data_IF_500471240018
#
_entry.id   IF_500471240018
#
_cell.length_a   1.000
_cell.length_b   1.000
_cell.length_c   1.000
_cell.angle_alpha   90.00
_cell.angle_beta   90.00
_cell.angle_gamma   90.00
#
_symmetry.space_group_name_H-M   'P 1'
#
loop_
_entity.id
_entity.type
_entity.pdbx_description
1 polymer ?
#
# COMPACT_ATOMS: atom_id res chain seq x y z
N UNK A 1 -12.68 5.02 -18.87
CA UNK A 1 -12.08 3.43 -18.46
C UNK A 1 -13.27 3.22 -17.10
N UNK A 2 -13.44 1.90 -17.31
CA UNK A 2 -14.03 1.65 -15.74
C UNK A 2 -13.23 1.15 -14.80
N UNK A 3 -13.03 1.61 -13.65
CA UNK A 3 -11.78 1.13 -13.07
C UNK A 3 -12.28 1.25 -11.52
N UNK A 4 -11.39 0.12 -11.34
CA UNK A 4 -11.63 -0.64 -9.73
C UNK A 4 -10.33 0.15 -8.88
N UNK A 5 -10.44 1.00 -7.51
CA UNK A 5 -9.38 0.88 -6.81
C UNK A 5 -9.88 0.08 -5.60
N UNK A 6 -9.09 -0.69 -5.77
CA UNK A 6 -8.92 -1.96 -4.72
C UNK A 6 -8.53 -1.55 -2.92
N UNK A 7 -9.10 -2.14 -2.11
CA UNK A 7 -8.49 -1.35 -0.32
C UNK A 7 -8.60 0.05 -0.43
N UNK A 8 -9.29 0.81 -0.58
CA UNK A 8 -9.02 2.05 -0.79
C UNK A 8 -10.43 2.89 -0.09
N UNK A 9 -10.36 3.09 0.98
CA UNK A 9 -11.40 3.66 1.97
C UNK A 9 -11.74 5.26 1.95
N UNK A 10 -10.10 5.88 1.22
CA UNK A 10 -10.28 7.47 1.17
C UNK A 10 -10.28 8.16 0.01
N UNK A 11 -10.10 7.30 -1.37
CA UNK A 11 -10.85 7.72 -2.20
C UNK A 11 -10.05 8.51 -3.14
N UNK A 12 -8.66 8.72 -2.41
CA UNK A 12 -7.66 9.59 -3.50
C UNK A 12 -7.44 9.07 -4.76
N UNK A 13 -7.28 8.23 -4.90
CA UNK A 13 -7.06 7.46 -6.24
C UNK A 13 -7.88 7.90 -7.26
N UNK A 14 -8.85 6.96 -6.37
CA UNK A 14 -10.49 7.06 -7.01
C UNK A 14 -10.91 8.52 -7.63
N UNK A 15 -10.51 9.68 -6.79
CA UNK A 15 -11.25 10.74 -6.71
C UNK A 15 -10.13 11.51 -8.15
N UNK A 16 -8.75 11.59 -8.25
CA UNK A 16 -8.08 11.73 -9.01
C UNK A 16 -7.75 10.95 -10.87
N UNK A 17 -8.81 9.86 -10.73
CA UNK A 17 -9.39 9.19 -11.83
C UNK A 17 -10.85 9.87 -12.38
N UNK A 18 -11.54 10.34 -11.30
CA UNK A 18 -13.03 10.89 -11.44
C UNK A 18 -12.56 12.15 -12.46
N UNK A 19 -11.53 13.00 -11.30
CA UNK A 19 -11.14 14.54 -12.44
C UNK A 19 -10.90 13.99 -13.38
N UNK A 20 -10.49 13.24 -14.47
CA UNK A 20 -9.89 12.81 -15.48
C UNK A 20 -11.50 12.41 -16.49
N UNK A 21 -12.70 12.26 -15.78
CA UNK A 21 -13.46 11.88 -16.86
C UNK A 21 -13.84 9.84 -17.02
N UNK A 22 -12.64 9.90 -16.05
CA UNK A 22 -12.66 8.20 -15.84
C UNK A 22 -13.66 7.68 -14.52
N UNK A 23 -14.68 6.42 -15.61
CA UNK A 23 -15.82 5.74 -14.60
C UNK A 23 -14.97 4.97 -13.40
N UNK A 24 -14.37 5.43 -11.95
CA UNK A 24 -13.78 5.17 -11.31
C UNK A 24 -14.34 4.64 -9.90
N UNK A 25 -14.37 3.67 -9.20
CA UNK A 25 -14.86 3.64 -7.86
C UNK A 25 -13.89 2.48 -6.81
N UNK A 26 -14.04 3.18 -5.66
CA UNK A 26 -12.94 2.48 -4.60
C UNK A 26 -14.04 1.12 -3.92
N UNK A 27 -13.07 0.69 -3.39
CA UNK A 27 -13.77 -0.64 -2.70
C UNK A 27 -12.85 -1.08 -1.73
N UNK A 28 -13.74 -1.04 -0.67
CA UNK A 28 -12.67 -1.64 0.96
C UNK A 28 -13.91 -1.75 1.80
N UNK A 29 -13.60 -3.08 2.87
CA UNK A 29 -14.75 -3.29 4.01
C UNK A 29 -15.02 -2.33 4.77
N UNK A 30 -14.21 -1.10 4.72
CA UNK A 30 -14.49 -0.16 5.44
C UNK A 30 -15.15 1.06 4.44
N UNK A 31 -15.98 1.91 5.63
CA UNK A 31 -17.12 3.16 4.82
C UNK A 31 -16.02 3.73 3.92
N UNK A 32 -16.79 4.52 3.17
CA UNK A 32 -15.86 5.67 2.47
C UNK A 32 -15.58 6.67 3.21
N UNK A 33 -14.42 7.24 3.61
CA UNK A 33 -14.33 8.41 4.12
C UNK A 33 -13.28 9.49 2.98
N UNK A 34 -13.41 8.83 2.28
CA UNK A 34 -13.05 10.30 0.80
C UNK A 34 -14.20 11.37 0.61
N UNK A 35 -15.63 11.29 0.95
CA UNK A 35 -16.63 12.18 1.07
C UNK A 35 -17.96 12.05 -0.28
N UNK A 36 -17.45 10.94 -0.87
CA UNK A 36 -18.24 10.31 -2.48
C UNK A 36 -18.57 8.93 -1.82
N UNK A 37 -19.60 8.71 -1.16
CA UNK A 37 -20.33 7.13 -0.85
C UNK A 37 -20.95 6.54 -2.26
N UNK A 38 -21.39 7.49 -2.61
CA UNK A 38 -21.87 7.05 -4.28
C UNK A 38 -20.51 6.44 -5.33
N UNK A 39 -19.30 6.49 -5.05
CA UNK A 39 -18.13 5.83 -5.96
C UNK A 39 -17.60 4.89 -4.98
N UNK A 40 -18.02 4.67 -3.63
CA UNK A 40 -17.73 2.88 -2.97
C UNK A 40 -17.99 2.56 -2.83
N UNK A 41 -17.69 1.26 -3.12
CA UNK A 41 -18.21 0.07 -2.70
C UNK A 41 -17.94 -0.69 -1.08
N UNK A 42 -18.76 -0.45 -0.50
CA UNK A 42 -18.27 -1.20 0.81
C UNK A 42 -18.56 -2.64 0.64
N UNK A 43 -17.59 -3.61 1.11
CA UNK A 43 -17.57 -4.88 0.68
C UNK A 43 -15.89 -5.76 0.35
N UNK A 44 -16.14 -7.07 0.06
CA UNK A 44 -14.66 -7.59 -0.02
C UNK A 44 -14.32 -7.54 -1.61
N UNK A 45 -12.91 -6.57 -2.05
CA UNK A 45 -12.57 -6.30 -3.15
C UNK A 45 -13.21 -7.72 -3.92
N UNK A 46 -12.46 -8.83 -3.58
CA UNK A 46 -12.40 -10.10 -4.36
C UNK A 46 -14.10 -10.57 -4.82
N UNK A 47 -14.93 -9.91 -4.19
CA UNK A 47 -16.31 -9.63 -5.27
C UNK A 47 -16.53 -8.96 -6.45
N UNK A 48 -15.23 -7.93 -6.38
CA UNK A 48 -15.45 -7.35 -7.34
C UNK A 48 -14.60 -7.55 -8.87
N UNK A 49 -13.42 -8.44 -8.95
CA UNK A 49 -12.50 -9.05 -9.46
C UNK A 49 -13.08 -8.85 -10.95
N UNK A 50 -14.09 -10.25 -11.14
CA UNK A 50 -15.01 -10.07 -12.21
C UNK A 50 -16.07 -9.35 -12.70
N UNK A 51 -15.92 -8.15 -12.67
CA UNK A 51 -17.35 -6.92 -13.06
C UNK A 51 -16.73 -6.14 -14.16
N UNK A 52 -15.78 -6.47 -14.93
CA UNK A 52 -15.66 -6.03 -16.13
C UNK A 52 -14.61 -4.68 -16.32
N UNK A 53 -13.92 -4.91 -15.47
CA UNK A 53 -12.99 -3.65 -15.38
C UNK A 53 -11.89 -2.97 -16.02
N UNK A 54 -12.11 -2.22 -16.87
CA UNK A 54 -10.26 -1.80 -17.75
C UNK A 54 -9.54 -1.59 -16.90
N UNK A 55 -9.22 -1.30 -15.86
CA UNK A 55 -8.27 -1.48 -14.91
C UNK A 55 -8.21 -1.60 -13.44
N UNK A 56 -7.18 -2.12 -12.57
CA UNK A 56 -7.57 -1.91 -11.12
C UNK A 56 -6.37 -1.29 -10.76
N UNK A 57 -6.64 -0.26 -9.61
CA UNK A 57 -5.55 -0.48 -8.46
C UNK A 57 -5.85 -0.75 -7.24
N UNK A 58 -4.89 -1.18 -6.60
CA UNK A 58 -4.66 -2.07 -5.52
C UNK A 58 -3.86 -1.42 -4.24
N UNK A 59 -4.90 -1.15 -3.39
CA UNK A 59 -3.23 -1.44 -1.95
C UNK A 59 -3.86 -2.21 -0.94
N UNK A 60 -3.55 -3.29 -1.14
CA UNK A 60 -3.60 -4.61 -0.04
C UNK A 60 -3.01 -4.14 1.34
N UNK A 61 -3.92 -4.77 2.21
CA UNK A 61 -3.21 -4.18 3.62
C UNK A 61 -1.75 -4.62 3.69
N UNK A 62 -1.04 -3.60 4.41
CA UNK A 62 0.73 -4.32 4.38
C UNK A 62 0.79 -4.82 5.59
N UNK A 63 0.10 -4.87 6.77
CA UNK A 63 0.32 -5.18 7.83
C UNK A 63 1.59 -6.10 8.15
N UNK A 64 1.11 -7.40 7.42
CA UNK A 64 1.79 -8.64 7.46
C UNK A 64 3.26 -8.49 6.47
N UNK A 65 2.95 -7.64 5.46
CA UNK A 65 4.00 -7.74 4.32
C UNK A 65 5.26 -7.08 4.28
N UNK A 66 5.23 -5.68 5.55
CA UNK A 66 6.02 -5.22 5.53
C UNK A 66 7.19 -5.89 6.24
N UNK A 67 8.65 -5.42 6.09
CA UNK A 67 9.78 -5.49 6.83
C UNK A 67 9.56 -5.00 8.56
N UNK A 68 9.11 -3.71 8.80
CA UNK A 68 9.09 -3.16 10.11
C UNK A 68 7.45 -4.09 10.54
N UNK A 69 7.14 -5.08 10.30
CA UNK A 69 6.47 -5.93 10.75
C UNK A 69 6.87 -7.28 10.97
N UNK A 70 8.16 -7.77 10.97
CA UNK A 70 9.05 -8.52 11.31
C UNK A 70 9.84 -9.11 13.13
N UNK A 71 9.54 -8.09 13.74
CA UNK A 71 9.99 -8.20 14.94
C UNK A 71 8.80 -8.68 16.09
N UNK A 72 8.08 -8.84 15.31
CA UNK A 72 6.39 -9.57 15.80
C UNK A 72 6.01 -10.95 15.39
N UNK A 73 7.03 -11.61 14.69
CA UNK A 73 7.01 -12.48 14.26
C UNK A 73 7.69 -13.83 15.52
N UNK A 74 8.35 -13.23 16.41
CA UNK A 74 9.34 -14.27 17.68
C UNK A 74 8.87 -13.47 18.66
N UNK A 75 8.69 -14.24 19.70
CA UNK A 75 9.14 -14.16 20.64
C UNK A 75 10.37 -13.11 21.28
N UNK A 76 9.92 -12.04 21.69
CA UNK A 76 11.33 -11.33 22.57
C UNK A 76 12.31 -12.32 23.20
N UNK A 77 11.93 -12.90 24.10
CA UNK A 77 12.50 -13.40 24.84
C UNK A 77 13.31 -14.64 23.73
N UNK A 78 13.06 -15.15 23.08
CA UNK A 78 14.05 -16.01 22.30
C UNK A 78 15.33 -15.40 21.44
N UNK A 79 15.26 -14.22 21.93
CA UNK A 79 16.38 -13.29 20.63
C UNK A 79 17.74 -13.86 20.41
N UNK A 80 18.40 -14.64 21.47
CA UNK A 80 19.07 -15.74 22.02
C UNK A 80 19.25 -16.82 21.10
N UNK A 81 18.28 -17.49 20.86
CA UNK A 81 17.98 -18.68 20.35
C UNK A 81 18.69 -18.41 18.43
N UNK A 82 18.83 -19.42 17.82
CA UNK A 82 18.48 -19.73 16.40
C UNK A 82 16.91 -19.14 16.11
N UNK A 83 16.79 -18.75 14.25
CA UNK A 83 15.28 -17.98 13.64
C UNK A 83 14.49 -19.21 13.75
N UNK A 84 14.89 -20.86 13.53
CA UNK A 84 14.45 -21.71 13.55
C UNK A 84 13.78 -22.25 15.06
N UNK A 85 14.25 -22.06 16.25
CA UNK A 85 13.74 -22.57 17.11
C UNK A 85 13.12 -21.26 17.85
N UNK A 86 13.04 -20.40 17.43
CA UNK A 86 11.53 -19.20 18.06
C UNK A 86 10.89 -19.60 17.95
N UNK A 87 10.18 -19.69 19.11
CA UNK A 87 8.76 -19.12 19.42
C UNK A 87 7.60 -18.28 18.78
N UNK A 88 6.77 -18.83 18.50
CA UNK A 88 5.53 -17.34 18.26
C UNK A 88 5.41 -16.45 19.02
N UNK A 89 5.47 -14.80 18.46
CA UNK A 89 5.16 -13.95 19.29
C UNK A 89 4.14 -13.86 20.29
N UNK A 90 3.83 -13.58 21.60
CA UNK A 90 2.84 -14.33 22.66
C UNK A 90 1.46 -13.76 21.81
N UNK A 91 1.51 -11.94 21.57
CA UNK A 91 0.30 -11.02 21.26
C UNK A 91 -0.14 -11.63 19.85
N UNK A 92 0.74 -12.03 19.16
CA UNK A 92 0.63 -12.28 17.41
C UNK A 92 0.93 -13.90 17.06
N UNK A 93 0.05 -14.79 17.82
CA UNK A 93 0.70 -16.18 17.29
C UNK A 93 0.18 -16.69 16.14
N UNK A 94 -0.62 -15.91 15.58
CA UNK A 94 -1.10 -16.78 14.33
C UNK A 94 -0.72 -15.61 12.89
N UNK A 95 0.40 -15.08 13.41
CA UNK A 95 0.96 -14.11 12.60
C UNK A 95 1.88 -14.64 11.33
N UNK A 96 2.10 -15.69 10.96
CA UNK A 96 3.12 -16.39 10.02
C UNK A 96 1.54 -17.35 9.38
N UNK A 97 0.70 -17.29 9.64
CA UNK A 97 -0.78 -17.93 9.24
C UNK A 97 -1.15 -16.55 8.76
N UNK A 98 -1.69 -15.29 9.16
CA UNK A 98 -1.74 -14.21 8.57
C UNK A 98 -0.66 -13.59 7.44
N UNK A 99 0.31 -13.86 7.63
CA UNK A 99 1.12 -13.64 6.48
C UNK A 99 0.64 -13.92 5.02
N UNK A 100 0.74 -15.73 5.36
CA UNK A 100 0.38 -16.65 4.16
C UNK A 100 -0.94 -16.37 3.35
N UNK A 101 -2.22 -15.69 4.34
CA UNK A 101 -2.95 -15.44 3.52
C UNK A 101 -3.13 -13.93 3.17
N UNK A 102 -2.51 -13.28 3.33
CA UNK A 102 -1.96 -11.35 3.18
C UNK A 102 -1.02 -11.96 1.55
N UNK A 103 -0.45 -12.86 1.57
CA UNK A 103 0.61 -12.83 0.41
C UNK A 103 -0.55 -13.89 -0.85
N UNK A 104 -1.41 -14.17 -0.40
CA UNK A 104 -2.47 -15.29 -1.12
C UNK A 104 -3.13 -14.06 -1.75
N UNK A 105 -3.93 -13.10 -0.76
CA UNK A 105 -4.39 -12.43 -1.29
C UNK A 105 -3.95 -10.77 -2.59
N UNK A 106 -2.98 -10.83 -1.95
CA UNK A 106 -2.05 -9.74 -2.91
C UNK A 106 -1.55 -10.46 -4.39
N UNK A 107 -1.52 -12.19 -4.26
CA UNK A 107 -1.24 -12.69 -5.38
C UNK A 107 -2.69 -12.95 -6.35
N UNK A 108 -3.75 -12.80 -5.78
CA UNK A 108 -5.13 -12.92 -5.92
C UNK A 108 -6.01 -12.03 -6.76
N UNK A 109 -5.23 -10.48 -6.56
CA UNK A 109 -5.38 -8.93 -7.10
C UNK A 109 -4.85 -9.50 -8.22
N UNK A 110 -3.49 -9.32 -8.05
CA UNK A 110 -2.47 -9.25 -8.95
C UNK A 110 -2.76 -10.44 -10.15
N UNK A 111 -3.39 -11.31 -10.57
CA UNK A 111 -3.16 -12.29 -11.29
C UNK A 111 -4.69 -12.32 -12.06
N UNK A 112 -5.61 -11.60 -11.26
CA UNK A 112 -7.25 -11.01 -12.01
C UNK A 112 -7.25 -11.22 -13.15
N UNK A 113 -7.71 -11.21 -14.16
CA UNK A 113 -8.65 -11.31 -15.55
C UNK A 113 -8.38 -9.85 -16.27
N UNK A 114 -8.06 -8.65 -14.96
CA UNK A 114 -8.43 -7.44 -15.23
C UNK A 114 -6.74 -7.14 -16.17
N UNK A 115 -7.30 -6.40 -17.34
CA UNK A 115 -6.41 -6.21 -18.47
C UNK A 115 -5.10 -5.36 -17.87
N UNK A 116 -5.56 -4.08 -17.20
CA UNK A 116 -4.23 -3.39 -16.85
C UNK A 116 -4.12 -3.24 -14.78
N UNK A 117 -3.10 -3.63 -14.47
CA UNK A 117 -3.55 -3.54 -13.06
C UNK A 117 -2.10 -2.76 -12.33
N UNK A 118 -2.50 -2.28 -11.25
CA UNK A 118 -1.49 -1.84 -10.75
C UNK A 118 -1.70 -2.54 -8.51
N UNK A 119 -0.44 -3.12 -8.57
CA UNK A 119 -0.27 -3.41 -6.61
C UNK A 119 0.83 -2.28 -6.13
N UNK A 120 -0.13 -1.78 -5.50
CA UNK A 120 0.55 -0.70 -4.69
C UNK A 120 1.35 -1.83 -3.03
N UNK A 121 2.26 -1.78 -2.99
CA UNK A 121 2.70 -2.13 -1.29
C UNK A 121 4.18 -1.10 -0.79
N UNK A 122 4.09 -0.90 0.66
CA UNK A 122 5.99 -0.87 0.70
C UNK A 122 6.54 -2.03 0.49
N UNK A 123 7.95 -1.67 1.05
CA UNK A 123 9.19 -2.63 0.70
C UNK A 123 8.76 -4.01 1.72
N UNK A 124 8.58 -5.05 0.93
CA UNK A 124 8.65 -5.97 1.81
C UNK A 124 8.58 -7.59 1.76
N UNK A 125 8.03 -8.39 2.37
CA UNK A 125 8.32 -9.62 1.53
C UNK A 125 8.00 -10.44 0.15
N UNK A 126 6.76 -9.50 -0.28
CA UNK A 126 6.50 -9.45 -1.68
C UNK A 126 7.60 -9.51 -2.86
N UNK A 127 8.69 -8.90 -2.86
CA UNK A 127 9.73 -8.52 -3.42
C UNK A 127 10.52 -9.79 -3.57
N UNK A 128 10.48 -11.10 -2.49
CA UNK A 128 11.05 -11.94 -3.00
C UNK A 128 10.14 -13.22 -2.84
N UNK A 129 9.18 -13.06 -2.21
CA UNK A 129 8.08 -14.26 -2.19
C UNK A 129 7.14 -14.64 -3.41
N UNK A 130 7.29 -13.31 -3.68
CA UNK A 130 6.17 -13.40 -5.41
C UNK A 130 7.50 -12.76 -6.37
N UNK A 131 7.51 -11.69 -6.39
CA UNK A 131 8.82 -10.92 -7.36
C UNK A 131 9.02 -9.36 -7.31
N UNK A 132 9.94 -9.32 -7.98
CA UNK A 132 10.49 -8.45 -8.06
C UNK A 132 9.71 -6.99 -8.17
N UNK A 133 9.19 -5.59 -7.15
CA UNK A 133 8.66 -5.03 -8.23
C UNK A 133 8.80 -4.45 -9.30
N UNK A 134 7.68 -4.09 -10.38
CA UNK A 134 8.20 -3.51 -11.48
C UNK A 134 8.95 -1.90 -11.37
N UNK A 135 8.23 -1.57 -10.22
CA UNK A 135 9.21 -0.06 -9.95
C UNK A 135 8.87 0.43 -8.75
N UNK A 136 9.92 0.84 -8.14
CA UNK A 136 9.74 2.01 -6.34
C UNK A 136 9.91 2.94 -6.75
N UNK A 137 8.60 3.85 -6.12
CA UNK A 137 8.82 5.08 -6.36
C UNK A 137 8.38 5.85 -4.95
N UNK A 138 8.78 7.07 -5.11
CA UNK A 138 8.86 8.02 -3.26
C UNK A 138 7.93 9.38 -4.17
N UNK A 139 7.26 9.77 -2.72
CA UNK A 139 6.58 11.04 -2.85
C UNK A 139 6.99 12.19 -3.50
N UNK A 140 7.77 12.02 -3.13
CA UNK A 140 9.01 13.38 -3.66
C UNK A 140 9.49 13.56 -5.40
N UNK A 141 9.23 12.77 -6.10
CA UNK A 141 9.32 12.33 -7.25
C UNK A 141 7.67 13.14 -8.12
N UNK A 142 6.63 13.04 -6.95
CA UNK A 142 5.54 13.36 -7.71
C UNK A 142 5.07 15.23 -7.02
N UNK A 143 5.94 15.89 -6.28
CA UNK A 143 5.82 16.81 -5.88
C UNK A 143 5.34 16.73 -4.14
N UNK A 144 5.14 15.67 -3.73
CA UNK A 144 4.95 16.41 -2.72
C UNK A 144 6.18 15.60 -1.67
N UNK A 145 6.67 16.84 -0.33
CA UNK A 145 7.88 16.53 -0.06
C UNK A 145 8.08 15.95 0.79
N UNK A 146 7.76 13.83 0.60
CA UNK A 146 7.97 12.81 1.85
C UNK A 146 8.97 11.88 0.99
N UNK A 147 9.40 10.76 2.56
CA UNK A 147 9.75 9.68 1.88
C UNK A 147 9.11 8.89 2.16
N UNK A 148 8.63 8.15 1.12
CA UNK A 148 7.98 6.47 1.70
C UNK A 148 8.54 5.68 0.28
N UNK A 149 9.38 4.68 0.50
CA UNK A 149 9.85 3.78 -0.42
C UNK A 149 8.24 2.92 -0.35
N UNK A 150 7.38 3.40 -1.86
CA UNK A 150 6.38 2.23 -2.36
C UNK A 150 6.31 1.58 -4.17
N UNK A 151 6.56 0.68 -3.50
CA UNK A 151 6.65 -0.40 -4.79
C UNK A 151 5.46 -0.46 -5.21
N UNK A 152 5.65 -0.85 -6.87
CA UNK A 152 4.58 -1.22 -7.41
C UNK A 152 4.78 -2.45 -8.57
N UNK A 153 3.67 -3.35 -8.69
CA UNK A 153 3.69 -4.26 -8.94
C UNK A 153 2.53 -4.12 -10.53
N UNK A 154 3.30 -3.94 -11.51
CA UNK A 154 2.60 -3.90 -12.82
C UNK A 154 2.38 -4.78 -14.00
N UNK A 155 0.90 -4.89 -14.52
CA UNK A 155 0.44 -5.85 -15.62
C UNK A 155 -0.30 -4.88 -16.38
N UNK A 156 -0.01 -4.53 -17.56
CA UNK A 156 -0.23 -4.64 -18.79
C UNK A 156 -0.54 -2.45 -18.67
N UNK A 157 0.29 -2.11 -17.84
CA UNK A 157 0.76 -0.81 -17.49
C UNK A 157 2.23 -0.22 -17.87
N UNK A 158 2.49 1.17 -17.92
CA UNK A 158 3.63 1.46 -18.53
C UNK A 158 4.25 1.80 -17.00
N UNK A 159 5.67 2.23 -16.92
CA UNK A 159 6.46 2.39 -15.57
C UNK A 159 5.73 4.17 -15.53
N UNK A 160 5.79 4.49 -14.01
CA UNK A 160 5.19 6.17 -13.53
C UNK A 160 6.82 7.08 -14.03
N UNK A 161 6.92 7.81 -15.04
CA UNK A 161 7.30 9.11 -14.41
C UNK A 161 7.17 9.99 -13.82
N UNK A 162 8.10 10.67 -13.12
CA UNK A 162 8.38 11.83 -12.26
C UNK A 162 7.69 13.06 -13.05
N UNK A 163 6.95 13.42 -12.12
CA UNK A 163 6.15 14.70 -12.84
C UNK A 163 6.56 15.63 -11.83
N UNK A 164 7.05 15.98 -10.65
CA UNK A 164 7.71 17.03 -10.10
C UNK A 164 8.69 16.73 -8.79
N UNK A 165 9.90 16.75 -9.24
CA UNK A 165 10.65 15.96 -8.11
C UNK A 165 10.99 17.50 -6.89
N UNK A 166 10.78 17.39 -5.34
CA UNK A 166 10.78 18.32 -4.73
C UNK A 166 11.84 17.36 -3.71
N UNK A 167 11.96 18.61 -2.58
CA UNK A 167 12.84 17.43 -1.45
C UNK A 167 12.47 16.66 -0.85
N UNK A 168 13.12 15.44 -0.33
CA UNK A 168 12.75 14.31 0.49
C UNK A 168 11.95 14.57 1.48
N UNK A 169 11.69 15.78 2.13
CA UNK A 169 11.02 15.92 3.40
C UNK A 169 12.31 15.97 4.55
N UNK A 170 11.89 16.69 5.79
CA UNK A 170 12.66 15.82 6.69
C UNK A 170 13.00 15.07 7.33
N UNK A 171 14.21 14.37 7.63
CA UNK A 171 14.56 13.60 8.75
C UNK A 171 15.37 13.66 9.76
N UNK A 172 14.60 12.28 10.75
CA UNK A 172 15.54 12.57 12.22
C UNK A 172 16.77 11.61 11.95
N UNK A 173 17.64 11.71 12.72
CA UNK A 173 18.54 10.75 13.13
C UNK A 173 18.37 10.30 14.53
N UNK A 174 18.49 9.33 14.87
CA UNK A 174 18.35 8.45 16.53
C UNK A 174 19.84 7.98 17.00
N UNK A 175 19.74 8.54 18.00
CA UNK A 175 21.05 7.70 18.71
C UNK A 175 21.80 6.63 18.69
N UNK A 176 21.10 5.71 17.85
CA UNK A 176 21.42 4.58 17.04
C UNK A 176 22.48 4.89 15.94
N UNK A 177 22.17 5.81 15.37
CA UNK A 177 22.22 6.19 13.57
C UNK A 177 21.50 5.95 12.50
N UNK A 178 20.50 5.34 13.07
CA UNK A 178 18.73 5.38 12.31
C UNK A 178 18.37 6.42 11.92
N UNK A 179 18.00 6.66 10.74
CA UNK A 179 17.36 7.62 10.36
C UNK A 179 16.15 7.34 9.80
N UNK A 180 14.92 8.27 10.07
CA UNK A 180 13.60 7.94 9.87
C UNK A 180 12.84 9.34 8.95
N UNK A 181 11.99 9.54 8.15
CA UNK A 181 11.46 10.47 7.38
C UNK A 181 10.67 10.98 8.92
N UNK A 182 10.64 12.35 9.37
CA UNK A 182 10.22 13.23 10.89
C UNK A 182 8.44 12.63 10.22
N UNK A 183 8.12 13.10 9.34
CA UNK A 183 6.49 12.72 9.28
C UNK A 183 6.06 10.78 9.48
N UNK A 184 7.08 10.52 9.52
CA UNK A 184 6.68 8.75 9.94
C UNK A 184 6.74 8.85 11.22
N UNK A 185 7.78 9.48 11.63
CA UNK A 185 8.16 9.37 13.17
C UNK A 185 7.07 10.31 14.10
N UNK A 186 7.01 11.00 13.60
CA UNK A 186 5.36 12.09 14.12
C UNK A 186 4.11 11.76 14.39
N UNK A 187 3.80 10.58 12.88
CA UNK A 187 2.76 9.79 12.98
C UNK A 187 2.51 8.61 14.26
N UNK A 188 3.35 8.42 14.74
CA UNK A 188 3.55 7.54 16.26
C UNK A 188 3.27 8.49 17.86
N UNK A 189 3.21 9.97 17.56
CA UNK A 189 2.36 10.83 18.62
C UNK A 189 0.99 10.54 18.48
N UNK A 190 0.18 9.97 17.65
CA UNK A 190 -1.12 9.37 17.35
C UNK A 190 -1.68 8.37 17.43
N UNK A 191 -2.79 8.18 18.34
CA UNK A 191 -3.26 6.78 18.62
C UNK A 191 -3.12 5.89 17.28
N UNK A 192 -3.29 4.27 17.51
CA UNK A 192 -2.50 3.59 16.81
C UNK A 192 -3.95 3.73 15.06
N UNK A 193 -4.88 3.52 15.31
CA UNK A 193 -6.14 3.90 13.87
C UNK A 193 -5.43 4.89 13.42
N UNK A 194 -5.36 6.24 13.84
CA UNK A 194 -4.88 7.61 12.98
C UNK A 194 -3.55 7.62 12.78
N UNK A 195 -2.57 6.82 13.28
CA UNK A 195 -1.62 6.62 12.60
C UNK A 195 -1.43 5.91 11.26
N UNK A 196 -2.51 5.04 11.62
CA UNK A 196 -2.66 3.78 10.30
C UNK A 196 -3.05 4.89 9.35
N UNK A 197 -4.22 5.25 9.24
CA UNK A 197 -4.70 6.50 8.24
C UNK A 197 -4.24 7.60 7.58
N UNK A 198 -2.59 7.97 8.69
CA UNK A 198 -1.56 9.48 8.33
C UNK A 198 -1.09 8.29 7.37
N UNK A 199 -0.32 6.81 7.56
CA UNK A 199 0.74 5.94 6.93
C UNK A 199 -0.12 5.49 6.00
N UNK A 200 -1.11 5.67 5.49
CA UNK A 200 -2.13 4.29 4.69
C UNK A 200 -2.60 5.40 3.42
N UNK A 201 -2.24 6.31 3.57
CA UNK A 201 -3.39 7.07 2.57
C UNK A 201 -1.81 7.74 1.16
N UNK A 202 -2.18 7.55 0.04
CA UNK A 202 -1.80 7.50 -1.09
C UNK A 202 -1.39 9.11 -1.12
N UNK A 203 -0.21 9.64 -1.46
CA UNK A 203 0.12 10.94 -1.47
C UNK A 203 -0.77 11.63 -2.97
N UNK A 204 -1.20 12.48 -2.88
CA UNK A 204 -2.02 12.99 -3.79
C UNK A 204 -1.15 13.04 -4.98
N UNK A 205 -0.06 13.43 -5.14
CA UNK A 205 0.87 13.84 -6.05
C UNK A 205 1.27 12.32 -7.16
N UNK A 206 1.23 11.17 -6.23
CA UNK A 206 1.51 9.58 -6.84
C UNK A 206 -0.44 9.49 -7.90
N UNK A 207 -1.19 9.90 -6.52
CA UNK A 207 -2.90 9.67 -7.32
C UNK A 207 -2.84 10.37 -8.46
N UNK A 208 -2.21 11.40 -8.63
CA UNK A 208 -2.40 12.53 -9.61
C UNK A 208 -1.52 11.78 -10.84
N UNK A 209 -0.55 11.43 -10.77
CA UNK A 209 0.49 10.96 -11.62
C UNK A 209 0.33 9.40 -11.98
N UNK A 210 -0.84 8.77 -11.48
CA UNK A 210 -1.15 7.69 -11.72
C UNK A 210 -2.67 8.12 -12.87
N UNK A 211 -3.14 9.12 -12.74
CA UNK A 211 -4.59 9.60 -12.87
C UNK A 211 -4.29 10.11 -14.31
N UNK A 212 -3.20 10.56 -14.64
CA UNK A 212 -2.43 12.00 -15.74
C UNK A 212 -1.92 10.72 -16.65
N UNK A 213 -1.38 9.40 -16.31
CA UNK A 213 -0.16 8.70 -17.34
C UNK A 213 -0.91 7.27 -17.66
N UNK A 214 -2.13 6.94 -16.76
CA UNK A 214 -2.63 5.57 -17.16
C UNK A 214 -4.00 5.50 -17.21
N UNK A 215 -4.87 7.01 -17.24
CA UNK A 215 -5.95 6.94 -17.16
C UNK A 215 -5.91 8.00 -19.45
#
# INVERSE_FOLDING_TARGET
MKILIACEESQRVCQAFRDKGHEAYSCDILPCSGGHPEWHIQGDVLEQLDKGWDMMIAHPPCTYLTVTGNSWFYNPADKHLPMSERSPHPKFPNRRKDQKEAIEFFKKLYNSDIPKIAVENPVGVMSTLFKKPSQIIQPYQFGDSFSKKTCLWLKGLPLLTSTKIVSSGEWITYKSGKRCAKWFADAAKYPPEERTKIRNKTFPGIAKAMATQWG
#
